data_IF_920254176243
#
_entry.id   IF_920254176243
#
_cell.length_a   1.000
_cell.length_b   1.000
_cell.length_c   1.000
_cell.angle_alpha   90.00
_cell.angle_beta   90.00
_cell.angle_gamma   90.00
#
_symmetry.space_group_name_H-M   'P 1'
#
loop_
_entity.id
_entity.type
_entity.pdbx_description
1 polymer ?
#
# COMPACT_ATOMS: atom_id res chain seq x y z
N UNK A 1 -14.89 -15.40 21.56
CA UNK A 1 -13.68 -16.26 21.52
C UNK A 1 -12.71 -16.17 22.37
N UNK A 2 -13.30 -16.80 23.74
CA UNK A 2 -12.30 -16.53 24.79
C UNK A 2 -11.46 -17.45 24.52
N UNK A 3 -10.10 -16.58 24.75
CA UNK A 3 -8.85 -17.10 24.47
C UNK A 3 -8.11 -17.29 26.22
N UNK A 4 -8.93 -17.72 27.02
CA UNK A 4 -8.62 -17.85 28.57
C UNK A 4 -9.25 -19.19 29.15
N UNK A 5 -9.46 -19.85 28.48
CA UNK A 5 -9.45 -21.45 28.89
C UNK A 5 -7.78 -21.79 28.91
N UNK A 6 -7.22 -20.82 29.71
CA UNK A 6 -5.77 -21.50 30.55
C UNK A 6 -6.30 -22.93 30.80
N UNK A 7 -6.21 -23.78 29.90
CA UNK A 7 -5.91 -25.12 30.47
C UNK A 7 -5.14 -25.58 31.26
N UNK A 8 -5.72 -25.64 33.34
CA UNK A 8 -4.59 -25.63 34.19
C UNK A 8 -3.43 -26.23 33.92
N UNK A 9 -2.39 -25.54 34.22
CA UNK A 9 -1.05 -26.57 34.12
C UNK A 9 -1.37 -27.58 35.05
N UNK A 10 -1.86 -28.95 34.81
CA UNK A 10 -2.39 -30.14 35.43
C UNK A 10 -0.27 -30.30 35.93
N UNK A 11 -0.12 -29.96 37.37
CA UNK A 11 1.10 -30.10 38.18
C UNK A 11 0.97 -31.90 38.19
N UNK A 12 1.81 -32.29 37.12
CA UNK A 12 2.42 -33.84 37.00
C UNK A 12 2.93 -33.88 38.72
N UNK A 13 3.53 -33.27 39.38
CA UNK A 13 3.95 -33.74 40.42
C UNK A 13 2.90 -33.72 41.57
N UNK A 14 2.57 -34.99 41.40
CA UNK A 14 1.32 -35.55 42.77
C UNK A 14 1.00 -36.80 42.53
N UNK A 15 1.62 -37.99 43.25
CA UNK A 15 1.55 -39.32 43.30
C UNK A 15 0.11 -38.75 44.12
N UNK A 16 -0.59 -38.56 43.85
CA UNK A 16 -1.90 -38.62 44.75
C UNK A 16 -2.90 -39.78 44.93
N UNK A 17 -2.61 -41.00 43.84
CA UNK A 17 -3.46 -42.43 43.99
C UNK A 17 -2.36 -43.32 43.87
N UNK A 18 -1.33 -43.23 44.23
CA UNK A 18 -0.21 -44.38 44.95
C UNK A 18 -0.65 -45.97 45.48
N UNK A 19 -1.78 -45.21 46.08
CA UNK A 19 -2.31 -46.07 46.58
C UNK A 19 -3.43 -47.52 45.58
N UNK A 20 -3.61 -47.19 44.73
CA UNK A 20 -4.37 -48.25 43.55
C UNK A 20 -3.66 -49.18 43.07
N UNK A 21 -2.35 -48.67 42.56
CA UNK A 21 -1.19 -49.41 41.98
C UNK A 21 -0.71 -50.34 43.45
N UNK A 22 -0.61 -50.00 44.43
CA UNK A 22 -0.15 -50.49 45.66
C UNK A 22 -1.64 -51.53 46.18
N UNK A 23 -2.87 -51.12 46.32
CA UNK A 23 -3.94 -52.07 46.45
C UNK A 23 -3.89 -53.10 45.65
N UNK A 24 -3.55 -53.43 44.28
CA UNK A 24 -3.73 -54.14 43.32
C UNK A 24 -2.51 -55.24 43.14
N UNK A 25 -0.99 -54.49 44.07
CA UNK A 25 -0.37 -55.12 44.15
C UNK A 25 0.02 -56.13 45.21
N UNK A 26 -1.09 -55.26 46.61
CA UNK A 26 -1.10 -56.38 47.93
C UNK A 26 -1.95 -57.59 47.53
N UNK A 27 -3.41 -57.93 46.56
CA UNK A 27 -3.82 -58.33 45.48
C UNK A 27 -3.02 -59.57 45.74
N UNK A 28 -2.36 -59.92 44.96
CA UNK A 28 -1.46 -60.94 44.34
C UNK A 28 -0.33 -61.49 44.74
N UNK A 29 -0.25 -63.20 45.19
CA UNK A 29 0.50 -63.09 46.23
C UNK A 29 1.74 -63.49 45.40
N UNK A 30 2.46 -64.29 46.24
CA UNK A 30 4.70 -63.76 45.81
C UNK A 30 4.94 -64.48 44.80
N UNK A 31 3.99 -65.32 44.94
CA UNK A 31 4.79 -66.18 43.00
C UNK A 31 4.22 -65.46 42.22
N UNK A 32 2.91 -64.85 42.15
CA UNK A 32 2.68 -63.94 41.35
C UNK A 32 3.57 -62.44 41.32
N UNK A 33 3.77 -61.78 42.04
CA UNK A 33 4.97 -60.71 42.24
C UNK A 33 6.07 -61.25 41.60
N UNK A 34 6.54 -62.03 41.84
CA UNK A 34 7.74 -62.48 41.16
C UNK A 34 7.97 -62.85 39.82
N UNK A 35 6.76 -63.40 39.55
CA UNK A 35 6.50 -63.27 38.09
C UNK A 35 6.57 -62.02 37.38
N UNK A 36 5.59 -61.11 37.81
CA UNK A 36 5.45 -60.08 37.33
C UNK A 36 6.82 -58.88 37.65
N UNK A 37 7.59 -59.53 38.37
CA UNK A 37 9.10 -58.47 38.47
C UNK A 37 9.58 -59.19 37.14
N UNK A 38 9.79 -60.48 36.94
CA UNK A 38 10.39 -60.37 35.68
C UNK A 38 9.71 -60.17 34.44
N UNK A 39 8.47 -59.57 34.56
CA UNK A 39 7.38 -59.24 33.34
C UNK A 39 7.80 -57.99 32.99
N UNK A 40 8.38 -57.32 32.32
CA UNK A 40 8.36 -55.92 32.02
C UNK A 40 6.78 -55.51 31.49
N UNK A 41 6.39 -56.39 30.21
CA UNK A 41 5.45 -56.04 29.71
C UNK A 41 4.02 -56.02 30.70
N UNK A 42 4.12 -57.04 31.60
CA UNK A 42 3.15 -56.88 33.10
C UNK A 42 3.04 -55.75 33.58
N UNK A 43 4.60 -54.98 33.93
CA UNK A 43 4.60 -53.97 35.01
C UNK A 43 4.05 -52.76 33.87
N UNK A 44 4.85 -52.65 32.87
CA UNK A 44 4.17 -51.92 31.94
C UNK A 44 2.51 -51.92 31.46
N UNK A 45 2.04 -52.46 30.92
CA UNK A 45 0.02 -52.49 31.64
C UNK A 45 -0.60 -52.30 32.83
N UNK A 46 -0.08 -52.66 33.78
CA UNK A 46 -0.19 -52.23 35.34
C UNK A 46 -0.29 -50.97 35.51
N UNK A 47 0.98 -50.11 35.08
CA UNK A 47 1.13 -48.70 34.66
C UNK A 47 0.55 -48.07 34.16
N UNK A 48 0.05 -48.63 32.59
CA UNK A 48 -0.92 -48.04 31.39
C UNK A 48 -2.12 -48.47 32.10
N UNK A 49 -2.67 -49.21 32.86
CA UNK A 49 -4.20 -48.92 33.72
C UNK A 49 -4.15 -48.08 34.80
N UNK A 50 -3.46 -47.82 35.16
CA UNK A 50 -3.36 -46.42 36.63
C UNK A 50 -4.21 -45.28 36.20
N UNK A 51 -4.94 -44.94 37.15
CA UNK A 51 -5.58 -43.85 36.56
C UNK A 51 -4.84 -42.41 36.30
N UNK A 52 -3.89 -42.14 36.84
CA UNK A 52 -3.16 -40.91 35.84
C UNK A 52 -2.40 -41.22 34.43
N UNK A 53 -2.04 -42.81 34.45
CA UNK A 53 -1.44 -42.69 32.96
C UNK A 53 -2.58 -42.33 31.71
N UNK A 54 -3.69 -43.31 32.28
CA UNK A 54 -5.15 -42.63 31.42
C UNK A 54 -5.67 -41.40 31.35
N UNK A 55 -5.47 -40.77 32.54
CA UNK A 55 -5.15 -39.50 32.75
C UNK A 55 -4.71 -38.49 31.44
N UNK A 56 -3.78 -38.55 31.39
CA UNK A 56 -2.62 -38.31 30.56
C UNK A 56 -2.91 -38.65 29.35
N UNK A 57 -3.00 -40.30 29.14
CA UNK A 57 -3.22 -40.25 27.41
C UNK A 57 -4.49 -39.37 27.36
N UNK A 58 -5.49 -39.35 27.85
CA UNK A 58 -6.88 -38.71 27.58
C UNK A 58 -6.53 -36.91 27.39
N UNK A 59 -5.87 -36.39 28.42
CA UNK A 59 -5.54 -35.31 27.91
C UNK A 59 -4.72 -35.15 27.10
N UNK A 60 -3.91 -35.93 26.52
CA UNK A 60 -3.17 -35.88 25.39
C UNK A 60 -3.81 -35.98 24.31
N UNK A 61 -4.96 -36.66 24.48
CA UNK A 61 -5.74 -36.87 22.74
C UNK A 61 -6.67 -35.90 22.65
N UNK A 62 -6.91 -35.01 24.31
CA UNK A 62 -8.01 -34.01 23.90
C UNK A 62 -6.67 -32.90 23.09
N UNK A 63 -5.60 -32.64 23.69
CA UNK A 63 -5.01 -31.42 23.15
C UNK A 63 -4.52 -31.80 21.85
N UNK A 64 -4.46 -33.27 21.11
CA UNK A 64 -4.14 -33.58 19.89
C UNK A 64 -5.54 -33.25 19.17
N UNK A 65 -6.43 -33.54 19.34
CA UNK A 65 -7.95 -32.99 18.54
C UNK A 65 -8.00 -31.66 18.57
N UNK A 66 -7.38 -31.05 19.40
CA UNK A 66 -7.63 -29.39 19.59
C UNK A 66 -6.42 -29.02 18.90
N UNK A 67 -5.49 -28.98 18.84
CA UNK A 67 -4.29 -28.56 17.99
C UNK A 67 -4.58 -29.04 16.51
N UNK A 68 -5.02 -30.43 15.78
CA UNK A 68 -5.79 -30.78 14.65
C UNK A 68 -6.82 -29.87 13.71
N UNK A 69 -7.80 -29.71 14.85
CA UNK A 69 -9.08 -28.80 14.89
C UNK A 69 -8.73 -27.02 14.41
N UNK A 70 -7.42 -26.78 15.39
CA UNK A 70 -7.03 -25.43 15.08
C UNK A 70 -6.62 -25.51 13.98
N UNK A 71 -5.53 -26.59 13.87
CA UNK A 71 -4.43 -26.23 12.51
C UNK A 71 -5.75 -26.56 11.33
N UNK A 72 -6.41 -27.32 10.41
CA UNK A 72 -7.80 -27.65 10.28
C UNK A 72 -8.28 -25.87 9.96
N UNK A 73 -8.81 -25.50 11.06
CA UNK A 73 -9.08 -24.15 11.16
C UNK A 73 -8.54 -22.93 10.19
N UNK A 74 -7.16 -22.87 10.59
CA UNK A 74 -6.04 -22.21 9.74
C UNK A 74 -5.66 -22.20 8.75
N UNK A 75 -5.62 -23.75 8.19
CA UNK A 75 -5.85 -24.25 6.38
C UNK A 75 -7.31 -23.75 6.08
N UNK A 76 -8.34 -23.71 6.34
CA UNK A 76 -9.74 -23.04 5.77
C UNK A 76 -9.49 -21.39 5.68
N UNK A 77 -8.49 -20.66 6.46
CA UNK A 77 -9.18 -19.41 6.28
C UNK A 77 -7.44 -18.96 5.46
N UNK A 78 -6.90 -19.94 5.05
CA UNK A 78 -5.84 -19.64 3.96
C UNK A 78 -6.13 -19.22 2.85
N UNK A 79 -7.47 -19.73 2.09
CA UNK A 79 -8.02 -19.34 0.96
C UNK A 79 -8.77 -18.38 0.35
N UNK A 80 -9.05 -17.98 1.76
CA UNK A 80 -9.89 -16.88 1.83
C UNK A 80 -9.05 -15.05 2.16
N UNK A 81 -7.86 -15.75 3.41
CA UNK A 81 -6.44 -14.79 3.12
C UNK A 81 -5.63 -13.96 1.90
N UNK A 82 -6.02 -15.73 0.58
CA UNK A 82 -4.90 -15.33 -0.41
C UNK A 82 -5.86 -14.51 -1.45
N UNK A 83 -7.33 -15.02 -1.01
CA UNK A 83 -7.82 -13.96 -2.00
C UNK A 83 -8.16 -12.56 -1.49
N UNK A 84 -8.41 -12.58 -0.44
CA UNK A 84 -8.18 -10.57 -0.11
C UNK A 84 -6.88 -10.17 -0.02
N UNK A 85 -6.11 -10.73 0.06
CA UNK A 85 -4.48 -10.64 -0.11
C UNK A 85 -4.40 -10.33 -2.30
N UNK A 86 -4.99 -11.02 -2.65
CA UNK A 86 -4.77 -10.93 -3.78
C UNK A 86 -5.77 -10.00 -4.30
N UNK A 87 -6.84 -9.54 -4.21
CA UNK A 87 -8.14 -8.31 -4.27
C UNK A 87 -7.20 -7.28 -3.95
N UNK A 88 -6.60 -6.57 -2.83
CA UNK A 88 -5.55 -5.79 -2.57
C UNK A 88 -4.59 -5.50 -3.53
N UNK A 89 -4.08 -6.56 -4.05
CA UNK A 89 -2.98 -5.93 -4.68
C UNK A 89 -3.80 -5.58 -5.97
N UNK A 90 -5.08 -6.02 -6.52
CA UNK A 90 -5.39 -5.65 -8.36
C UNK A 90 -5.74 -3.85 -7.95
N UNK A 91 -6.34 -3.94 -6.47
CA UNK A 91 -7.25 -2.65 -6.63
C UNK A 91 -6.14 -1.14 -6.23
N UNK A 92 -5.04 -1.76 -5.64
CA UNK A 92 -3.94 -1.22 -5.35
C UNK A 92 -3.49 -0.86 -6.75
N UNK A 93 -3.07 -1.69 -7.83
CA UNK A 93 -2.67 -1.65 -8.80
C UNK A 93 -3.45 -0.51 -9.80
N UNK A 94 -5.10 -0.84 -9.63
CA UNK A 94 -5.41 -0.13 -10.38
C UNK A 94 -5.54 1.40 -9.55
N UNK A 95 -5.78 2.07 -8.55
CA UNK A 95 -5.41 2.54 -8.10
C UNK A 95 -4.07 3.63 -8.40
N UNK A 96 -2.65 2.87 -8.60
CA UNK A 96 -1.98 3.61 -9.06
C UNK A 96 -1.81 4.01 -10.45
N UNK A 97 -2.29 2.87 -11.05
CA UNK A 97 -2.48 3.63 -12.41
C UNK A 97 -3.50 4.29 -12.96
N UNK A 98 -4.49 5.28 -12.25
CA UNK A 98 -5.20 6.07 -12.11
C UNK A 98 -5.07 7.43 -11.33
N UNK A 99 -3.97 6.93 -10.29
CA UNK A 99 -2.86 8.15 -9.74
C UNK A 99 -2.05 8.86 -11.02
N UNK A 100 -1.32 7.76 -12.03
CA UNK A 100 -0.34 8.05 -12.79
C UNK A 100 -1.24 9.38 -14.14
N UNK A 101 -2.40 8.27 -14.27
CA UNK A 101 -3.56 9.36 -15.22
C UNK A 101 -3.93 10.84 -14.45
N UNK A 102 -4.14 10.71 -13.49
CA UNK A 102 -5.04 12.04 -13.02
C UNK A 102 -3.54 12.93 -12.67
N UNK A 103 -2.27 12.70 -12.11
CA UNK A 103 -1.42 13.28 -12.33
C UNK A 103 -0.64 13.86 -14.00
N UNK A 104 -1.06 13.02 -14.79
CA UNK A 104 -0.76 13.41 -16.16
C UNK A 104 -1.94 14.62 -16.46
N UNK A 105 -2.92 14.45 -16.51
CA UNK A 105 -3.94 15.61 -16.70
C UNK A 105 -3.85 16.40 -15.65
N UNK A 106 -3.81 16.93 -14.50
CA UNK A 106 -3.26 17.69 -13.70
C UNK A 106 -2.10 18.92 -13.90
N UNK A 107 -0.74 17.85 -14.47
CA UNK A 107 0.27 18.92 -15.03
C UNK A 107 -0.04 19.32 -16.68
N UNK A 108 -0.93 18.69 -17.29
CA UNK A 108 -1.42 19.54 -18.64
C UNK A 108 -2.14 20.65 -18.30
N UNK A 109 -3.14 20.41 -17.42
CA UNK A 109 -4.08 21.22 -16.67
C UNK A 109 -3.58 22.87 -16.00
N UNK A 110 -2.37 22.53 -15.46
CA UNK A 110 -1.52 23.29 -14.82
C UNK A 110 -0.51 23.98 -15.88
N UNK A 111 -0.23 23.03 -16.58
CA UNK A 111 0.80 23.49 -18.07
C UNK A 111 0.02 24.86 -18.75
N UNK A 112 -1.64 24.34 -19.10
CA UNK A 112 -2.55 25.52 -19.35
C UNK A 112 -2.86 26.54 -19.00
N UNK A 113 -3.17 26.65 -17.47
CA UNK A 113 -3.87 27.37 -16.71
C UNK A 113 -2.32 28.74 -16.51
N UNK A 114 -0.71 27.84 -16.37
CA UNK A 114 -0.11 28.84 -16.59
C UNK A 114 0.34 29.57 -17.93
N UNK A 115 -0.16 28.84 -19.02
CA UNK A 115 0.23 29.59 -19.85
C UNK A 115 -0.87 30.91 -20.49
N UNK A 116 -1.53 30.38 -20.20
CA UNK A 116 -3.16 31.69 -20.30
C UNK A 116 -3.80 31.76 -19.15
N UNK A 117 -2.59 32.07 -18.13
CA UNK A 117 -3.03 33.02 -17.01
C UNK A 117 -3.27 34.36 -17.34
N UNK A 118 -4.33 35.22 -16.78
CA UNK A 118 -4.65 36.52 -17.26
C UNK A 118 -3.37 37.59 -17.39
N UNK A 119 -2.74 37.23 -16.04
CA UNK A 119 -1.73 37.85 -16.17
C UNK A 119 -0.43 37.71 -17.05
N UNK A 120 -0.21 36.81 -17.68
CA UNK A 120 0.71 36.34 -18.58
C UNK A 120 -0.46 36.84 -20.10
N UNK A 121 -1.16 36.75 -20.45
CA UNK A 121 -2.10 37.22 -21.54
C UNK A 121 -1.69 38.87 -21.76
N UNK A 122 -2.18 39.74 -20.43
CA UNK A 122 -1.88 40.67 -19.93
C UNK A 122 -0.56 41.44 -20.79
N UNK A 123 0.46 40.39 -20.05
CA UNK A 123 1.73 41.06 -20.27
C UNK A 123 2.91 41.16 -21.70
N UNK A 124 1.71 39.69 -22.74
CA UNK A 124 2.06 39.36 -23.50
C UNK A 124 1.32 40.52 -24.64
N UNK A 125 0.14 40.97 -24.23
CA UNK A 125 -0.97 42.29 -24.91
C UNK A 125 0.04 43.58 -24.56
N UNK A 126 0.49 43.60 -23.44
CA UNK A 126 1.14 44.91 -23.27
C UNK A 126 2.72 44.88 -23.98
N UNK A 127 2.92 43.68 -24.07
CA UNK A 127 4.50 43.23 -25.21
C UNK A 127 3.69 44.10 -26.64
N UNK A 128 2.90 43.30 -27.25
CA UNK A 128 2.54 43.43 -28.57
C UNK A 128 2.20 45.07 -28.93
N UNK A 129 1.71 45.90 -27.51
CA UNK A 129 1.00 47.05 -27.44
C UNK A 129 1.96 48.06 -28.17
N UNK A 130 3.33 47.75 -27.16
CA UNK A 130 4.54 48.49 -27.28
C UNK A 130 5.21 48.65 -28.42
N UNK A 131 4.92 46.87 -29.35
CA UNK A 131 5.82 46.88 -30.66
C UNK A 131 4.88 47.24 -31.20
N UNK A 132 3.35 47.67 -31.19
CA UNK A 132 2.84 48.58 -32.26
C UNK A 132 2.85 50.16 -32.35
N UNK A 133 3.05 50.62 -30.77
CA UNK A 133 3.91 51.64 -30.67
C UNK A 133 4.76 52.15 -31.45
N UNK A 134 5.96 51.53 -31.02
CA UNK A 134 7.06 51.81 -31.43
C UNK A 134 7.22 51.48 -33.23
N UNK A 135 6.59 50.95 -33.68
CA UNK A 135 6.53 50.87 -35.07
C UNK A 135 5.65 52.05 -35.71
N UNK A 136 4.83 52.53 -34.74
CA UNK A 136 3.89 53.92 -35.40
C UNK A 136 4.42 54.82 -34.92
N UNK A 137 5.43 54.69 -34.57
CA UNK A 137 6.46 55.93 -34.24
C UNK A 137 7.81 56.26 -34.59
N UNK A 138 8.06 54.77 -35.58
CA UNK A 138 9.45 54.89 -36.85
C UNK A 138 8.89 55.33 -38.09
N UNK A 139 7.27 54.88 -38.12
CA UNK A 139 6.60 55.54 -39.28
C UNK A 139 6.57 57.14 -39.55
N UNK A 140 5.65 57.51 -38.20
CA UNK A 140 6.05 59.00 -37.91
C UNK A 140 7.86 59.53 -38.10
N UNK A 141 8.47 59.02 -38.10
CA UNK A 141 9.62 59.25 -37.84
C UNK A 141 10.03 59.87 -38.95
N UNK A 142 10.12 58.38 -39.88
CA UNK A 142 9.77 58.13 -41.19
C UNK A 142 9.28 59.55 -42.38
N UNK A 143 8.36 59.48 -42.03
CA UNK A 143 7.62 60.89 -42.59
C UNK A 143 7.68 62.30 -42.33
N UNK A 144 8.59 62.60 -40.86
CA UNK A 144 9.28 63.78 -40.66
C UNK A 144 10.45 63.92 -41.53
N UNK A 145 11.08 62.79 -41.79
CA UNK A 145 12.53 62.92 -42.58
C UNK A 145 12.25 62.73 -43.76
N UNK A 146 11.23 63.21 -44.55
CA UNK A 146 10.88 63.12 -46.05
C UNK A 146 10.90 61.98 -46.39
N UNK A 147 10.96 61.03 -45.73
CA UNK A 147 11.68 59.53 -46.43
C UNK A 147 10.36 58.73 -47.19
N UNK A 148 9.45 59.43 -46.58
CA UNK A 148 8.17 58.73 -47.16
C UNK A 148 6.75 59.97 -47.85
N UNK A 149 6.08 59.45 -48.71
CA UNK A 149 4.90 59.95 -49.01
C UNK A 149 3.93 60.23 -47.82
N UNK A 150 2.58 61.50 -48.35
CA UNK A 150 2.16 61.37 -47.67
C UNK A 150 0.55 60.67 -47.65
N UNK A 151 0.59 60.29 -49.11
CA UNK A 151 -0.53 58.94 -48.87
C UNK A 151 -0.09 57.79 -48.88
N UNK A 152 1.09 57.03 -49.02
CA UNK A 152 1.92 55.88 -48.01
C UNK A 152 1.75 56.38 -47.10
N UNK A 153 2.02 57.37 -45.89
CA UNK A 153 2.15 57.38 -44.70
C UNK A 153 0.41 57.21 -44.17
N UNK A 154 -0.35 57.92 -44.73
CA UNK A 154 -1.86 57.58 -44.09
C UNK A 154 -2.68 55.90 -44.64
N UNK A 155 -2.05 55.55 -45.35
CA UNK A 155 -2.36 53.85 -45.67
C UNK A 155 -1.94 53.27 -44.46
N UNK A 156 -1.03 53.18 -44.25
CA UNK A 156 0.09 52.69 -43.28
C UNK A 156 0.00 53.12 -41.99
N UNK A 157 -0.02 54.17 -41.85
CA UNK A 157 -0.34 54.97 -40.07
C UNK A 157 -1.82 54.92 -39.18
N UNK A 158 -2.69 55.04 -39.93
CA UNK A 158 -4.25 55.33 -39.47
C UNK A 158 -4.42 53.41 -38.81
N UNK A 159 -4.01 52.51 -39.94
CA UNK A 159 -4.25 51.12 -39.60
C UNK A 159 -3.76 50.74 -38.20
N UNK A 160 -2.36 50.95 -38.56
CA UNK A 160 -1.28 51.00 -37.03
C UNK A 160 -2.23 51.57 -35.97
N UNK A 161 -1.87 52.74 -35.90
CA UNK A 161 -2.16 53.44 -34.58
C UNK A 161 -3.69 53.37 -34.48
N UNK A 162 -4.67 52.96 -35.36
CA UNK A 162 -5.74 52.59 -34.87
C UNK A 162 -5.54 50.60 -33.45
N UNK A 163 -4.60 49.90 -34.20
CA UNK A 163 -4.11 48.69 -33.57
C UNK A 163 -3.74 49.05 -32.57
N UNK A 164 -2.74 49.41 -32.45
CA UNK A 164 -2.34 50.08 -31.18
C UNK A 164 -3.21 51.08 -30.01
N UNK A 165 -3.85 51.87 -30.52
CA UNK A 165 -5.09 52.03 -29.78
C UNK A 165 -6.10 50.97 -28.74
N UNK A 166 -6.59 50.27 -30.06
CA UNK A 166 -7.51 48.92 -29.53
C UNK A 166 -6.70 47.84 -28.84
N UNK A 167 -5.14 47.87 -29.02
CA UNK A 167 -4.62 47.12 -28.10
C UNK A 167 -4.27 47.62 -26.51
N UNK A 168 -4.25 49.19 -26.09
CA UNK A 168 -4.03 49.93 -25.15
C UNK A 168 -5.40 49.41 -24.50
N UNK A 169 -6.53 49.78 -25.14
CA UNK A 169 -7.96 49.57 -24.74
C UNK A 169 -8.03 48.26 -23.74
N UNK A 170 -7.51 47.25 -24.44
CA UNK A 170 -7.82 45.87 -24.18
C UNK A 170 -6.55 45.93 -23.02
N UNK A 171 -5.69 46.63 -22.84
CA UNK A 171 -5.01 46.49 -22.33
C UNK A 171 -5.40 47.19 -20.65
N UNK A 172 -5.83 48.00 -21.00
CA UNK A 172 -6.17 48.86 -19.64
C UNK A 172 -7.70 48.04 -18.87
N UNK A 173 -8.41 47.72 -20.36
CA UNK A 173 -10.12 46.63 -19.61
C UNK A 173 -9.11 45.48 -18.93
N UNK A 174 -8.56 44.80 -19.24
CA UNK A 174 -8.09 43.20 -18.49
C UNK A 174 -7.27 43.83 -17.59
N UNK A 175 -6.76 44.98 -17.23
CA UNK A 175 -5.65 44.63 -16.37
C UNK A 175 -6.88 45.55 -15.40
N UNK A 176 -7.75 46.38 -15.54
CA UNK A 176 -8.86 46.73 -14.46
C UNK A 176 -9.52 45.89 -13.90
N UNK A 177 -10.05 44.22 -15.08
CA UNK A 177 -10.99 43.02 -14.38
C UNK A 177 -10.21 42.53 -14.04
N UNK A 178 -8.79 42.51 -13.88
CA UNK A 178 -7.66 41.65 -13.11
C UNK A 178 -7.88 41.81 -11.59
N UNK A 179 -7.65 43.40 -11.44
CA UNK A 179 -7.32 44.17 -10.16
C UNK A 179 -8.88 44.51 -9.63
N UNK A 180 -9.98 44.53 -10.24
CA UNK A 180 -11.30 44.10 -9.92
C UNK A 180 -11.33 43.08 -9.02
N UNK A 181 -10.87 41.70 -9.50
CA UNK A 181 -11.24 40.45 -9.11
C UNK A 181 -12.27 39.78 -10.18
N UNK A 182 -13.27 40.70 -10.67
CA UNK A 182 -13.62 40.14 -12.14
C UNK A 182 -12.86 38.69 -12.74
N UNK A 183 -11.90 38.72 -13.10
CA UNK A 183 -11.06 37.73 -13.67
C UNK A 183 -9.86 37.04 -12.75
N UNK A 184 -10.17 35.84 -12.06
CA UNK A 184 -9.24 35.32 -11.08
C UNK A 184 -8.49 34.51 -11.49
N UNK A 185 -7.20 34.56 -11.08
CA UNK A 185 -6.09 33.22 -11.66
C UNK A 185 -7.11 32.19 -11.17
N UNK A 186 -6.71 30.89 -12.27
CA UNK A 186 -7.77 29.83 -12.18
C UNK A 186 -7.09 29.12 -10.92
N UNK A 187 -8.18 28.79 -9.58
CA UNK A 187 -7.34 28.18 -8.64
C UNK A 187 -8.24 26.67 -8.32
N UNK A 188 -6.98 26.26 -9.11
CA UNK A 188 -6.74 24.75 -9.35
C UNK A 188 -6.97 24.01 -7.90
N UNK A 189 -7.78 22.97 -7.49
CA UNK A 189 -7.90 22.48 -6.35
C UNK A 189 -6.52 21.76 -6.21
N UNK A 190 -5.43 22.21 -4.95
CA UNK A 190 -4.44 21.61 -4.44
C UNK A 190 -5.06 20.36 -3.85
N UNK A 191 -5.71 19.44 -4.10
CA UNK A 191 -6.16 18.27 -3.50
C UNK A 191 -4.25 17.92 -3.33
N UNK A 192 -3.81 17.76 -1.27
CA UNK A 192 -2.90 17.03 -0.96
C UNK A 192 -3.24 15.65 -1.50
N UNK A 193 -2.62 14.67 -2.48
CA UNK A 193 -2.96 13.21 -2.68
C UNK A 193 -2.22 12.35 -1.97
N UNK A 194 -1.39 12.83 -0.86
CA UNK A 194 -0.32 12.61 -0.10
C UNK A 194 -1.14 12.08 1.03
N UNK A 195 -1.97 11.72 0.88
CA UNK A 195 -2.92 11.56 2.33
C UNK A 195 -3.30 9.91 2.14
N UNK A 196 -3.18 9.34 1.00
CA UNK A 196 -3.76 7.99 0.45
C UNK A 196 -2.88 7.00 0.50
N UNK A 197 -1.44 7.42 1.23
CA UNK A 197 -0.87 6.04 1.00
C UNK A 197 -0.80 5.46 2.48
N UNK A 198 -1.04 4.20 2.30
CA UNK A 198 -1.55 2.96 3.24
C UNK A 198 -0.09 3.23 3.83
N UNK A 199 0.01 3.33 5.48
CA UNK A 199 0.92 3.06 6.24
C UNK A 199 2.27 2.00 6.45
N UNK A 200 2.19 0.66 5.42
CA UNK A 200 2.55 -0.53 4.96
C UNK A 200 3.95 -0.05 4.82
N UNK A 201 4.06 0.91 3.84
CA UNK A 201 5.46 1.48 3.73
C UNK A 201 6.54 1.98 4.68
N UNK A 202 6.17 1.86 6.19
CA UNK A 202 6.78 2.75 7.20
C UNK A 202 6.88 1.45 8.17
N UNK A 203 6.49 0.30 7.84
CA UNK A 203 7.26 -1.22 8.15
C UNK A 203 8.42 -1.59 7.73
N UNK A 204 9.08 -0.70 6.66
CA UNK A 204 10.19 -1.51 6.09
C UNK A 204 11.79 -0.93 6.54
N UNK A 205 11.70 0.38 7.55
CA UNK A 205 12.80 0.59 8.53
C UNK A 205 12.81 0.46 9.68
N UNK A 206 12.62 -0.02 10.13
CA UNK A 206 13.09 -0.54 11.97
C UNK A 206 14.08 -2.12 11.41
N UNK A 207 15.48 -1.40 11.68
CA UNK A 207 16.21 -2.53 12.11
C UNK A 207 15.98 -2.67 13.60
N UNK A 208 16.19 -4.25 13.73
CA UNK A 208 16.66 -4.60 14.70
C UNK A 208 15.76 -5.33 16.09
N UNK A 209 15.82 -6.61 16.14
CA UNK A 209 15.27 -7.52 17.79
C UNK A 209 14.01 -7.83 17.70
N UNK A 210 13.85 -9.08 16.82
CA UNK A 210 12.32 -9.80 17.07
C UNK A 210 12.47 -10.79 16.50
N UNK A 211 12.39 -12.15 17.01
CA UNK A 211 12.52 -13.41 16.18
C UNK A 211 10.84 -13.54 15.78
N UNK A 212 10.67 -13.15 14.69
CA UNK A 212 9.40 -13.80 14.04
C UNK A 212 9.58 -14.20 12.52
N UNK A 213 9.83 -15.22 12.57
CA UNK A 213 9.84 -16.28 11.66
C UNK A 213 9.11 -15.59 10.05
N UNK A 214 9.63 -15.06 9.25
CA UNK A 214 9.06 -14.44 8.06
C UNK A 214 8.42 -15.21 7.25
N UNK A 215 7.41 -16.35 7.28
CA UNK A 215 6.04 -16.90 7.42
C UNK A 215 5.38 -16.63 6.06
N UNK A 216 5.81 -15.17 5.17
CA UNK A 216 5.03 -14.60 4.14
C UNK A 216 6.06 -13.70 3.55
N UNK A 217 6.37 -14.32 2.48
CA UNK A 217 6.78 -13.60 1.42
C UNK A 217 6.37 -12.39 1.07
N UNK A 218 7.03 -10.90 0.92
CA UNK A 218 6.92 -9.55 0.56
C UNK A 218 6.41 -9.69 -1.02
N UNK A 219 5.23 -9.16 -1.05
CA UNK A 219 4.17 -8.30 -1.74
C UNK A 219 5.41 -7.62 -3.09
N UNK A 220 6.16 -7.25 -3.10
CA UNK A 220 7.12 -6.72 -3.48
C UNK A 220 7.90 -7.78 -4.62
N UNK A 221 7.64 -8.71 -3.90
CA UNK A 221 8.54 -9.99 -5.09
C UNK A 221 8.36 -10.56 -6.18
N UNK A 222 6.97 -10.22 -6.83
CA UNK A 222 6.89 -10.69 -8.10
C UNK A 222 6.79 -9.98 -8.85
N UNK A 223 7.31 -8.54 -8.96
CA UNK A 223 7.11 -7.12 -9.67
C UNK A 223 8.28 -7.60 -10.98
N UNK A 224 9.17 -8.19 -10.77
CA UNK A 224 10.19 -8.23 -12.00
C UNK A 224 10.32 -9.82 -12.59
N UNK A 225 9.92 -10.30 -13.79
CA UNK A 225 9.99 -11.20 -14.61
C UNK A 225 9.53 -11.28 -16.12
N UNK A 226 10.47 -10.58 -17.03
CA UNK A 226 9.96 -10.29 -17.93
C UNK A 226 11.12 -10.72 -18.60
N UNK A 227 11.42 -11.68 -19.80
CA UNK A 227 12.46 -12.33 -20.37
C UNK A 227 13.34 -12.95 -19.55
N UNK A 228 13.28 -14.86 -19.92
CA UNK A 228 14.14 -15.90 -20.27
C UNK A 228 13.84 -17.22 -20.13
N UNK A 229 13.76 -17.98 -21.12
CA UNK A 229 13.74 -19.43 -21.45
C UNK A 229 14.59 -20.03 -20.22
N UNK A 230 13.94 -21.44 -19.86
CA UNK A 230 14.23 -22.49 -19.22
C UNK A 230 15.35 -22.63 -17.89
N UNK A 231 14.25 -23.13 -16.54
CA UNK A 231 14.99 -24.24 -16.22
C UNK A 231 13.74 -24.81 -15.35
N UNK A 232 14.20 -25.94 -14.90
CA UNK A 232 13.36 -26.81 -14.01
C UNK A 232 13.99 -26.59 -13.18
N UNK A 233 12.61 -26.97 -11.60
CA UNK A 233 13.06 -27.10 -10.34
C UNK A 233 13.64 -25.67 -9.32
N UNK A 234 12.39 -25.78 -8.30
CA UNK A 234 12.17 -26.16 -7.21
C UNK A 234 10.77 -25.96 -6.43
N UNK A 235 9.68 -27.00 -6.39
CA UNK A 235 8.59 -27.29 -5.86
C UNK A 235 8.83 -26.98 -4.52
N UNK A 236 8.57 -25.40 -3.59
CA UNK A 236 9.21 -25.98 -1.56
C UNK A 236 7.84 -27.14 -1.22
N UNK A 237 8.43 -28.30 -0.78
CA UNK A 237 7.39 -29.40 -0.27
C UNK A 237 7.22 -28.77 0.84
N UNK A 238 6.42 -28.19 2.06
CA UNK A 238 6.11 -28.60 3.15
C UNK A 238 6.07 -30.07 3.45
N UNK A 239 7.29 -30.32 3.75
CA UNK A 239 7.10 -31.77 4.39
C UNK A 239 7.42 -31.55 5.70
N UNK A 240 6.14 -32.08 6.39
CA UNK A 240 6.09 -32.56 8.37
C UNK A 240 7.23 -33.71 8.08
N UNK A 241 8.26 -33.87 8.55
CA UNK A 241 9.03 -35.38 8.60
C UNK A 241 8.45 -35.41 9.96
N UNK A 242 7.85 -36.84 9.86
CA UNK A 242 7.39 -37.76 11.12
C UNK A 242 8.61 -37.72 12.29
#
# INVERSE_FOLDING_TARGET
MDYTSTMGATNYNGLDNKDEILSTLEKLSKSELEALLSDYEGIKKLAKNSPEIRKIEADKEVCMNENRRQAEANLALEPTFNMKKTELVETYATYRQLEIQYMKIKSEVDSIGAKYSPSVILALLQTANAESEEQSEELANRFLDKSMDVDTFLKEFIPLRKLCNERRFKCEKLSEQISTGQISEPNLPSTNHMSYLPNMMKMMNTDSSGSTSQLYPSLLSLSNSNNNSNNYSTASSYGFNI
#
